data_IF_080437642451
#
_entry.id   IF_080437642451
#
_cell.length_a   1.000
_cell.length_b   1.000
_cell.length_c   1.000
_cell.angle_alpha   90.00
_cell.angle_beta   90.00
_cell.angle_gamma   90.00
#
_symmetry.space_group_name_H-M   'P 1'
#
loop_
_entity.id
_entity.type
_entity.pdbx_description
1 polymer ?
#
# COMPACT_ATOMS: atom_id res chain seq x y z
N UNK A 1 -16.15 3.36 6.69
CA UNK A 1 -14.86 2.69 6.65
C UNK A 1 -14.88 1.75 5.16
N UNK A 2 -14.21 1.83 4.64
CA UNK A 2 -14.42 0.71 3.64
C UNK A 2 -13.88 -1.03 4.02
N UNK A 3 -14.66 -1.70 4.16
CA UNK A 3 -14.83 -2.81 4.57
C UNK A 3 -13.67 -3.30 3.90
N UNK A 4 -13.66 -3.17 2.55
CA UNK A 4 -12.73 -4.43 1.61
C UNK A 4 -10.99 -3.97 1.81
N UNK A 5 -11.03 -2.34 1.96
CA UNK A 5 -9.60 -1.26 2.49
C UNK A 5 -9.03 -2.36 4.08
N UNK A 6 -10.56 -2.27 5.03
CA UNK A 6 -10.16 -2.98 6.45
C UNK A 6 -9.50 -4.11 5.96
N UNK A 7 -10.41 -5.04 5.23
CA UNK A 7 -9.70 -7.10 4.73
C UNK A 7 -8.52 -6.80 4.44
N UNK A 8 -8.28 -6.31 3.53
CA UNK A 8 -6.74 -6.16 2.77
C UNK A 8 -5.68 -5.77 3.81
N UNK A 9 -5.91 -4.48 4.81
CA UNK A 9 -5.18 -4.44 5.70
C UNK A 9 -4.81 -4.97 6.54
N UNK A 10 -6.02 -5.16 7.39
CA UNK A 10 -5.82 -5.74 8.62
C UNK A 10 -6.20 -6.95 8.89
N UNK A 11 -6.99 -7.91 7.95
CA UNK A 11 -7.54 -9.35 8.70
C UNK A 11 -6.41 -10.46 7.27
N UNK A 12 -5.51 -9.65 6.71
CA UNK A 12 -4.91 -11.02 5.94
C UNK A 12 -3.55 -10.61 6.01
N UNK A 13 -2.90 -11.85 6.00
CA UNK A 13 -1.57 -12.06 5.75
C UNK A 13 -0.49 -11.08 4.92
N UNK A 14 0.08 -10.26 5.44
CA UNK A 14 1.38 -9.34 4.76
C UNK A 14 0.09 -7.99 4.33
N UNK A 15 -0.55 -7.49 5.38
CA UNK A 15 -1.96 -6.40 5.35
C UNK A 15 -0.33 -5.43 5.68
N UNK A 16 0.04 -5.30 7.02
CA UNK A 16 1.25 -4.54 7.18
C UNK A 16 1.85 -4.10 6.03
N UNK A 17 2.49 -5.06 5.49
CA UNK A 17 3.54 -4.45 4.33
C UNK A 17 2.74 -4.02 2.90
N UNK A 18 1.58 -4.57 3.14
CA UNK A 18 0.50 -3.62 1.82
C UNK A 18 0.67 -1.75 1.85
N UNK A 19 0.24 -1.97 3.27
CA UNK A 19 0.01 -0.76 4.18
C UNK A 19 1.16 0.03 4.01
N UNK A 20 2.14 -0.24 4.58
CA UNK A 20 3.72 0.60 4.56
C UNK A 20 4.12 0.61 2.75
N UNK A 21 3.60 -0.45 1.40
CA UNK A 21 3.37 0.55 0.83
C UNK A 21 2.42 1.25 -0.02
N UNK A 22 1.16 1.48 0.42
CA UNK A 22 0.32 2.37 0.01
C UNK A 22 0.68 3.54 1.01
N UNK A 23 1.44 3.92 2.24
CA UNK A 23 2.37 5.04 2.37
C UNK A 23 3.24 5.87 1.86
N UNK A 24 4.43 4.90 1.16
CA UNK A 24 5.52 5.32 0.12
C UNK A 24 4.71 5.68 -0.78
N UNK A 25 3.49 5.52 -1.28
CA UNK A 25 3.01 5.51 -2.31
C UNK A 25 1.99 6.51 -2.27
N UNK A 26 1.54 7.46 -1.28
CA UNK A 26 1.00 8.28 -0.99
C UNK A 26 2.45 9.49 -0.69
N UNK A 27 3.72 9.33 -0.53
CA UNK A 27 4.14 10.22 -0.45
C UNK A 27 4.83 10.85 -2.04
N UNK A 28 4.98 9.62 -2.51
CA UNK A 28 5.59 10.04 -4.32
C UNK A 28 4.79 8.81 -5.22
N UNK A 29 4.91 8.75 -6.27
CA UNK A 29 4.97 7.36 -6.89
C UNK A 29 6.49 6.82 -6.86
N UNK A 30 6.49 5.68 -6.99
CA UNK A 30 7.62 4.68 -6.94
C UNK A 30 7.56 3.46 -7.90
N UNK A 31 8.41 2.99 -8.30
CA UNK A 31 8.60 1.79 -8.91
C UNK A 31 9.21 0.70 -8.08
N UNK A 32 8.68 -0.69 -8.38
CA UNK A 32 8.92 -1.90 -7.30
C UNK A 32 10.33 -1.77 -6.84
N UNK A 33 11.30 -1.58 -7.47
CA UNK A 33 12.66 -1.44 -7.16
C UNK A 33 12.93 -1.05 -5.68
N UNK A 34 12.93 0.80 -5.94
CA UNK A 34 12.32 1.69 -4.96
C UNK A 34 11.34 1.52 -3.62
N UNK A 35 10.62 0.47 -3.67
CA UNK A 35 9.89 0.12 -2.78
C UNK A 35 10.45 -0.67 -1.76
N UNK A 36 11.36 -2.25 -2.75
CA UNK A 36 11.77 -3.08 -2.45
C UNK A 36 13.02 -2.59 -1.21
N UNK A 37 13.73 -1.69 -1.77
CA UNK A 37 14.75 -0.65 -1.20
C UNK A 37 14.60 0.04 0.16
N UNK A 38 13.29 0.72 -0.15
CA UNK A 38 12.88 1.39 0.93
C UNK A 38 11.92 1.07 1.91
N UNK A 39 11.48 -0.22 1.88
CA UNK A 39 10.55 -1.19 3.39
C UNK A 39 11.51 -2.12 3.80
N UNK A 40 12.97 -2.78 2.77
CA UNK A 40 13.97 -3.74 3.37
C UNK A 40 13.49 -5.16 3.09
N UNK A 41 12.30 -4.88 1.94
CA UNK A 41 11.70 -6.49 1.50
C UNK A 41 12.47 -6.95 0.16
N UNK A 42 12.03 -8.19 0.00
CA UNK A 42 12.64 -8.90 -1.62
C UNK A 42 11.77 -8.01 -2.83
N UNK A 43 12.52 -7.77 -3.65
CA UNK A 43 11.55 -7.62 -4.95
C UNK A 43 9.85 -8.28 -5.20
N UNK A 44 10.41 -9.81 -5.38
CA UNK A 44 9.26 -10.85 -5.68
C UNK A 44 7.97 -10.20 -4.48
N UNK A 45 8.09 -10.65 -3.25
CA UNK A 45 7.32 -9.71 -2.35
C UNK A 45 6.22 -8.28 -2.80
N UNK A 46 8.03 -7.20 -2.74
CA UNK A 46 6.54 -6.03 -3.20
C UNK A 46 5.75 -6.45 -4.39
N UNK A 47 6.33 -7.22 -5.51
CA UNK A 47 5.72 -7.13 -6.88
C UNK A 47 4.06 -8.15 -6.49
N UNK A 48 4.60 -8.60 -5.31
CA UNK A 48 3.32 -9.58 -5.08
C UNK A 48 2.27 -9.09 -4.31
N UNK A 49 2.63 -7.98 -3.44
CA UNK A 49 1.49 -7.12 -2.93
C UNK A 49 1.89 -5.73 -3.68
N UNK A 50 2.11 -5.44 -4.64
CA UNK A 50 1.35 -4.72 -5.87
C UNK A 50 0.72 -5.44 -6.73
N UNK A 51 0.47 -6.43 -6.90
CA UNK A 51 -0.20 -6.82 -7.71
C UNK A 51 -1.52 -7.09 -7.13
N UNK A 52 -1.71 -7.60 -5.71
CA UNK A 52 -3.17 -7.73 -4.67
C UNK A 52 -3.48 -6.12 -4.57
N UNK A 53 -2.86 -5.23 -4.42
CA UNK A 53 -3.15 -3.63 -4.13
C UNK A 53 -3.91 -3.38 -5.61
N UNK A 54 -3.20 -3.72 -6.56
CA UNK A 54 -3.64 -3.22 -7.76
C UNK A 54 -5.03 -4.36 -8.52
N UNK A 55 -5.42 -5.45 -8.15
CA UNK A 55 -6.54 -6.31 -8.15
C UNK A 55 -7.52 -5.63 -6.98
N UNK A 56 -7.38 -5.00 -6.31
CA UNK A 56 -8.11 -4.15 -4.94
C UNK A 56 -8.58 -2.76 -5.85
N UNK A 57 -7.56 -2.24 -6.25
CA UNK A 57 -8.17 -0.60 -6.84
C UNK A 57 -7.57 0.09 -6.10
N UNK A 58 -6.49 -0.13 -5.59
CA UNK A 58 -5.73 0.80 -4.39
C UNK A 58 -4.20 1.27 -4.98
N UNK A 59 -3.85 1.01 -6.45
CA UNK A 59 -2.70 1.51 -7.12
C UNK A 59 -3.10 1.19 -8.13
N UNK A 60 -2.35 1.73 -8.88
CA UNK A 60 -2.56 2.20 -10.54
C UNK A 60 -0.73 2.40 -10.91
N UNK A 61 -0.68 1.68 -12.49
CA UNK A 61 0.65 2.60 -12.93
C UNK A 61 0.88 3.76 -13.85
N UNK A 62 1.33 3.97 -13.88
CA UNK A 62 1.91 5.58 -14.53
C UNK A 62 2.75 5.05 -15.54
N UNK A 63 2.17 6.16 -17.17
CA UNK A 63 2.94 5.17 -18.20
C UNK A 63 2.69 4.14 -18.94
N UNK A 64 3.08 3.48 -20.00
CA UNK A 64 3.07 2.57 -20.61
C UNK A 64 3.84 1.54 -19.88
N UNK A 65 3.54 0.52 -19.35
CA UNK A 65 3.85 -0.47 -17.89
C UNK A 65 5.01 -1.23 -18.80
N UNK A 66 6.33 -1.35 -18.02
CA UNK A 66 7.41 -2.49 -18.17
C UNK A 66 8.12 -2.24 -16.91
N UNK A 67 9.58 -2.55 -17.23
CA UNK A 67 10.36 -2.68 -15.74
C UNK A 67 10.48 -1.62 -14.68
N UNK A 68 10.29 -0.40 -15.22
CA UNK A 68 10.36 1.08 -14.94
C UNK A 68 9.12 1.68 -14.51
N UNK A 69 7.84 0.66 -14.26
CA UNK A 69 6.79 1.46 -14.34
C UNK A 69 6.77 1.96 -12.81
N UNK A 70 6.17 3.10 -12.91
CA UNK A 70 6.11 3.93 -11.34
C UNK A 70 4.54 3.15 -11.24
N UNK A 71 4.20 3.08 -9.52
CA UNK A 71 3.14 2.91 -9.06
C UNK A 71 2.82 4.27 -8.29
N UNK A 72 1.33 4.31 -8.71
CA UNK A 72 0.36 5.73 -7.51
C UNK A 72 -0.51 4.91 -7.36
N UNK A 73 -1.00 5.80 -5.87
CA UNK A 73 -2.14 5.38 -5.43
C UNK A 73 -3.14 5.41 -6.64
N UNK A 74 -3.92 4.89 -6.74
CA UNK A 74 -5.30 4.82 -7.23
C UNK A 74 -6.03 6.00 -7.24
N UNK A 75 -6.75 6.99 -7.91
CA UNK A 75 -7.75 8.08 -7.50
C UNK A 75 -8.87 8.02 -6.34
N UNK A 76 -9.46 6.83 -6.46
CA UNK A 76 -10.18 6.50 -5.60
C UNK A 76 -9.41 6.15 -3.98
N UNK A 77 -7.93 5.81 -3.97
CA UNK A 77 -7.52 5.58 -2.67
C UNK A 77 -7.01 6.84 -2.44
N UNK A 78 -6.82 8.09 -3.13
CA UNK A 78 -6.12 9.57 -2.93
C UNK A 78 -7.49 10.09 -2.36
N UNK A 79 -8.62 10.05 -3.03
CA UNK A 79 -9.86 11.01 -2.51
C UNK A 79 -9.75 10.05 -0.56
N UNK A 80 -10.40 8.73 -0.77
CA UNK A 80 -10.18 8.19 0.62
C UNK A 80 -9.08 7.98 1.68
N UNK A 81 -8.08 8.60 1.71
CA UNK A 81 -7.24 8.41 2.38
C UNK A 81 -7.19 8.35 3.56
N UNK A 82 -7.96 8.99 4.10
CA UNK A 82 -8.14 9.36 5.60
C UNK A 82 -8.80 7.93 6.28
N UNK A 83 -9.42 7.19 5.28
CA UNK A 83 -10.17 5.42 5.58
C UNK A 83 -8.80 4.90 5.80
N UNK A 84 -8.06 4.97 4.67
CA UNK A 84 -6.59 4.43 5.08
C UNK A 84 -5.75 4.71 6.14
N UNK A 85 -5.66 5.87 6.91
CA UNK A 85 -5.02 6.05 7.69
C UNK A 85 -5.89 5.63 9.41
N UNK A 86 -6.94 5.73 8.99
CA UNK A 86 -7.79 5.15 10.25
C UNK A 86 -7.67 3.81 10.71
N UNK A 87 -7.81 2.78 9.28
CA UNK A 87 -7.08 1.55 9.64
C UNK A 87 -6.15 1.53 9.75
N UNK A 88 -5.35 1.85 9.49
CA UNK A 88 -3.59 1.83 9.61
C UNK A 88 -3.25 2.09 11.51
N UNK A 89 -3.96 3.17 11.80
CA UNK A 89 -4.09 3.47 12.99
C UNK A 89 -4.26 2.53 14.37
N UNK A 90 -5.34 1.76 14.03
CA UNK A 90 -5.82 1.09 14.24
C UNK A 90 -5.36 -0.39 14.67
N UNK A 91 -4.06 -0.75 13.69
CA UNK A 91 -3.28 -1.87 13.52
C UNK A 91 -1.95 -1.05 14.13
N UNK A 92 -1.68 0.02 14.05
CA UNK A 92 -0.69 0.06 15.10
C UNK A 92 -0.21 0.01 16.49
N UNK A 93 0.43 -0.28 17.33
CA UNK A 93 0.18 -0.48 18.33
C UNK A 93 -0.05 1.02 19.28
N UNK A 94 -0.89 0.67 20.38
CA UNK A 94 -0.88 2.05 21.04
C UNK A 94 -0.20 2.03 22.09
N UNK A 95 0.74 2.58 21.38
CA UNK A 95 2.47 3.33 22.17
C UNK A 95 1.61 4.29 22.88
N UNK A 96 1.40 3.76 25.11
CA UNK A 96 0.96 4.79 25.41
C UNK A 96 -0.33 4.64 26.20
N UNK A 97 -1.03 3.16 26.91
CA UNK A 97 -1.69 3.22 27.92
C UNK A 97 -0.71 2.67 29.04
N UNK A 98 -0.38 3.41 29.64
CA UNK A 98 0.29 2.89 31.59
C UNK A 98 -0.10 4.15 32.28
#
# INVERSE_FOLDING_TARGET
>A
MDRRLWYLIAATRGGTNRARILHALHERPRNANDLASLLALDYKTIRHHLDVLRENECVMLLGDGGYAALYSLSPRLQVHFEDFLEVWRRMAPRVGEK
#
